data_IF_959325668379
#
_entry.id   IF_959325668379
#
_cell.length_a   1.000
_cell.length_b   1.000
_cell.length_c   1.000
_cell.angle_alpha   90.00
_cell.angle_beta   90.00
_cell.angle_gamma   90.00
#
_symmetry.space_group_name_H-M   'P 1'
#
loop_
_entity.id
_entity.type
_entity.pdbx_description
1 polymer ?
#
# COMPACT_ATOMS: atom_id res chain seq x y z
N UNK A 1 8.15 -52.71 -36.37
CA UNK A 1 7.39 -51.67 -36.65
C UNK A 1 8.95 -50.81 -36.58
N UNK A 2 9.39 -50.58 -37.59
CA UNK A 2 10.72 -49.63 -38.08
C UNK A 2 10.61 -48.21 -36.99
N UNK A 3 12.16 -48.43 -36.94
CA UNK A 3 12.44 -46.86 -36.39
C UNK A 3 12.92 -46.29 -37.18
N UNK A 4 12.16 -44.56 -37.30
CA UNK A 4 12.39 -43.67 -38.36
C UNK A 4 12.76 -42.43 -38.20
N UNK A 5 14.27 -42.69 -37.19
CA UNK A 5 15.42 -41.66 -37.35
C UNK A 5 16.57 -41.33 -37.66
N UNK A 6 16.91 -42.23 -38.77
CA UNK A 6 18.28 -41.72 -39.09
C UNK A 6 18.38 -41.45 -40.46
N UNK A 7 17.91 -41.02 -41.42
CA UNK A 7 17.65 -40.75 -42.61
C UNK A 7 17.53 -39.21 -43.18
N UNK A 8 17.75 -38.35 -42.15
CA UNK A 8 18.15 -36.57 -42.35
C UNK A 8 19.22 -36.45 -42.33
N UNK A 9 20.49 -36.76 -42.03
CA UNK A 9 21.95 -36.23 -41.26
C UNK A 9 22.33 -36.62 -42.79
N UNK A 10 22.25 -37.76 -43.33
CA UNK A 10 23.49 -38.30 -44.20
C UNK A 10 23.06 -37.64 -45.91
N UNK A 11 22.19 -37.03 -46.21
CA UNK A 11 21.88 -36.28 -47.68
C UNK A 11 23.13 -34.51 -47.76
N UNK A 12 22.47 -34.32 -46.33
CA UNK A 12 23.32 -32.98 -46.28
C UNK A 12 24.76 -32.32 -46.30
N UNK A 13 25.45 -33.65 -45.91
CA UNK A 13 26.93 -33.67 -45.95
C UNK A 13 27.65 -33.65 -46.73
N UNK A 14 27.24 -34.43 -48.13
CA UNK A 14 27.97 -34.89 -49.63
C UNK A 14 27.65 -33.98 -50.17
N UNK A 15 26.46 -32.17 -50.40
CA UNK A 15 26.69 -31.40 -50.85
C UNK A 15 27.25 -30.24 -50.70
N UNK A 16 28.02 -29.98 -49.75
CA UNK A 16 28.88 -29.06 -49.48
C UNK A 16 30.08 -29.45 -49.45
N UNK A 17 30.98 -30.26 -49.56
CA UNK A 17 32.61 -30.35 -49.81
C UNK A 17 32.89 -30.17 -51.51
N UNK A 18 32.33 -30.41 -52.27
CA UNK A 18 32.12 -30.40 -53.71
C UNK A 18 32.35 -29.37 -54.18
N UNK A 19 31.35 -27.77 -53.57
CA UNK A 19 31.72 -26.31 -53.84
C UNK A 19 32.79 -26.05 -53.66
N UNK A 20 33.49 -26.66 -53.03
CA UNK A 20 34.81 -26.12 -52.25
C UNK A 20 35.96 -26.39 -52.87
N UNK A 21 35.80 -27.12 -53.93
CA UNK A 21 37.22 -27.64 -54.50
C UNK A 21 37.39 -26.79 -55.80
N UNK A 22 36.88 -25.62 -56.03
CA UNK A 22 37.55 -24.79 -57.30
C UNK A 22 38.44 -24.07 -57.13
N UNK A 23 39.42 -25.05 -57.44
CA UNK A 23 41.13 -24.67 -57.89
C UNK A 23 41.57 -23.08 -57.70
N UNK A 24 41.98 -22.67 -56.42
CA UNK A 24 42.88 -21.33 -56.23
C UNK A 24 44.24 -21.44 -56.72
N UNK A 25 44.75 -22.94 -57.60
CA UNK A 25 45.83 -22.63 -58.44
C UNK A 25 45.99 -21.88 -59.73
N UNK A 26 46.36 -20.08 -59.67
CA UNK A 26 46.80 -20.07 -60.63
C UNK A 26 46.44 -18.86 -61.10
N UNK A 27 46.47 -17.56 -59.67
CA UNK A 27 46.53 -16.00 -59.44
C UNK A 27 47.98 -15.55 -58.87
N UNK A 28 49.07 -15.75 -59.44
CA UNK A 28 50.37 -15.12 -58.69
C UNK A 28 49.99 -13.50 -59.12
N UNK A 29 49.56 -12.75 -58.50
CA UNK A 29 49.29 -11.31 -58.60
C UNK A 29 50.20 -10.51 -57.66
N UNK A 30 51.38 -10.69 -57.90
CA UNK A 30 52.75 -9.65 -57.69
C UNK A 30 52.28 -8.18 -57.38
N UNK A 31 51.19 -7.84 -55.78
CA UNK A 31 50.34 -6.55 -56.04
C UNK A 31 50.70 -6.25 -54.37
N UNK A 32 50.95 -5.26 -53.92
CA UNK A 32 51.41 -4.66 -52.68
C UNK A 32 50.84 -5.30 -51.40
N UNK A 33 52.14 -5.68 -50.22
CA UNK A 33 51.56 -6.00 -49.27
C UNK A 33 50.21 -5.02 -48.05
N UNK A 34 50.31 -4.11 -49.22
CA UNK A 34 48.72 -3.03 -47.84
C UNK A 34 47.45 -3.41 -48.51
N UNK A 35 47.45 -4.98 -49.76
CA UNK A 35 46.00 -4.89 -50.10
C UNK A 35 45.28 -5.94 -49.38
N UNK A 36 45.96 -6.96 -49.63
CA UNK A 36 45.60 -7.84 -49.15
C UNK A 36 45.13 -7.75 -47.22
N UNK A 37 45.08 -7.02 -46.14
CA UNK A 37 44.81 -6.44 -45.39
C UNK A 37 43.30 -6.28 -44.98
N UNK A 38 43.03 -5.64 -46.55
CA UNK A 38 41.41 -4.92 -46.51
C UNK A 38 40.78 -5.75 -47.39
N UNK A 39 41.31 -6.98 -48.42
CA UNK A 39 40.27 -7.70 -48.38
C UNK A 39 39.83 -8.95 -47.36
N UNK A 40 41.12 -9.57 -46.15
CA UNK A 40 40.64 -10.08 -45.87
C UNK A 40 39.60 -9.47 -44.64
N UNK A 41 39.81 -8.25 -44.36
CA UNK A 41 38.49 -7.27 -43.16
C UNK A 41 37.76 -7.29 -43.42
N UNK A 42 37.16 -7.37 -45.24
CA UNK A 42 36.09 -6.91 -45.83
C UNK A 42 35.44 -8.56 -45.55
N UNK A 43 35.60 -9.89 -46.03
CA UNK A 43 35.11 -10.77 -45.98
C UNK A 43 34.83 -11.38 -44.65
N UNK A 44 35.69 -11.10 -43.31
CA UNK A 44 35.53 -11.32 -42.18
C UNK A 44 34.20 -10.59 -41.47
N UNK A 45 33.88 -9.58 -42.06
CA UNK A 45 32.75 -8.27 -41.55
C UNK A 45 31.40 -9.24 -42.43
N UNK A 46 31.50 -9.86 -43.36
CA UNK A 46 30.55 -9.95 -44.61
C UNK A 46 30.46 -11.66 -43.72
N UNK A 47 30.94 -12.34 -43.48
CA UNK A 47 30.99 -13.45 -42.79
C UNK A 47 30.13 -13.24 -41.25
N UNK A 48 30.58 -11.93 -40.67
CA UNK A 48 29.84 -11.82 -39.04
C UNK A 48 28.76 -11.55 -39.38
N UNK A 49 28.48 -10.62 -40.53
CA UNK A 49 26.88 -10.31 -40.79
C UNK A 49 26.11 -11.24 -41.13
N UNK A 50 26.13 -12.40 -41.91
CA UNK A 50 25.84 -13.38 -42.25
C UNK A 50 25.29 -14.44 -40.90
N UNK A 51 26.40 -14.38 -40.09
CA UNK A 51 26.19 -15.16 -38.49
C UNK A 51 25.24 -14.83 -37.89
N UNK A 52 25.27 -13.55 -37.84
CA UNK A 52 23.92 -12.86 -37.22
C UNK A 52 22.57 -13.01 -37.67
N UNK A 53 22.13 -12.81 -39.17
CA UNK A 53 21.53 -13.04 -39.67
C UNK A 53 20.59 -14.90 -39.98
N UNK A 54 21.43 -15.85 -39.87
CA UNK A 54 21.71 -17.38 -40.07
C UNK A 54 21.08 -17.57 -39.01
N UNK A 55 21.35 -17.02 -37.42
CA UNK A 55 20.81 -17.47 -36.53
C UNK A 55 19.59 -16.56 -35.77
N UNK A 56 18.20 -17.15 -36.47
CA UNK A 56 17.27 -16.11 -36.08
C UNK A 56 16.60 -16.40 -34.55
N UNK A 57 17.52 -15.55 -33.67
CA UNK A 57 17.48 -14.55 -32.78
C UNK A 57 17.37 -12.99 -32.53
N UNK A 58 16.50 -12.34 -32.46
CA UNK A 58 16.32 -11.26 -31.85
C UNK A 58 16.52 -10.92 -30.57
N UNK A 59 18.19 -11.31 -29.97
CA UNK A 59 18.35 -10.45 -28.79
C UNK A 59 18.76 -9.56 -28.96
N UNK A 60 17.24 -8.64 -28.84
CA UNK A 60 17.19 -7.29 -28.44
C UNK A 60 18.14 -7.03 -26.80
N UNK A 61 19.21 -6.03 -27.30
CA UNK A 61 20.15 -5.73 -26.56
C UNK A 61 19.83 -4.84 -25.29
N UNK A 62 18.53 -5.10 -24.65
CA UNK A 62 18.26 -4.28 -23.23
C UNK A 62 18.86 -4.58 -22.48
N UNK A 63 20.39 -4.43 -22.14
CA UNK A 63 20.75 -4.72 -20.81
C UNK A 63 20.96 -3.15 -20.03
N UNK A 64 20.03 -2.94 -20.03
CA UNK A 64 18.81 -2.54 -17.95
C UNK A 64 19.04 -2.96 -17.39
N UNK A 65 19.87 -4.33 -16.39
CA UNK A 65 19.38 -4.68 -15.60
C UNK A 65 20.05 -3.62 -14.36
N UNK A 66 19.03 -2.66 -14.13
CA UNK A 66 19.30 -2.17 -12.51
C UNK A 66 19.22 -3.35 -11.35
N UNK A 67 20.25 -3.74 -10.76
CA UNK A 67 20.62 -4.03 -9.90
C UNK A 67 19.86 -3.52 -8.15
N UNK A 68 18.21 -3.84 -8.31
CA UNK A 68 18.02 -3.03 -7.21
C UNK A 68 18.33 -3.62 -5.63
N UNK A 69 18.95 -3.38 -4.93
CA UNK A 69 19.76 -2.86 -3.57
C UNK A 69 19.63 -3.95 -3.08
N UNK A 70 19.52 -5.21 -3.03
CA UNK A 70 18.82 -6.21 -2.38
C UNK A 70 17.99 -5.71 -1.45
N UNK A 71 16.67 -5.19 -1.81
CA UNK A 71 15.74 -5.55 -1.02
C UNK A 71 15.43 -7.12 -0.56
N UNK A 72 16.38 -7.64 0.28
CA UNK A 72 15.90 -8.76 1.03
C UNK A 72 14.48 -8.82 1.75
N UNK A 73 13.50 -9.97 0.44
CA UNK A 73 12.82 -10.34 0.47
C UNK A 73 12.60 -11.54 1.72
N UNK A 74 12.41 -10.88 3.25
CA UNK A 74 12.70 -11.79 4.03
C UNK A 74 11.49 -12.74 4.22
N UNK A 75 11.72 -13.64 3.55
CA UNK A 75 10.86 -14.88 3.35
C UNK A 75 10.38 -15.79 4.95
N UNK A 76 9.05 -14.77 5.13
CA UNK A 76 8.73 -15.24 6.72
C UNK A 76 7.57 -15.50 6.41
N UNK A 77 6.70 -16.67 7.38
CA UNK A 77 5.60 -16.98 7.58
C UNK A 77 4.76 -16.13 8.36
N UNK A 78 3.37 -15.35 8.20
CA UNK A 78 2.48 -15.19 8.73
C UNK A 78 1.59 -16.30 9.43
N UNK A 79 2.17 -16.83 10.80
CA UNK A 79 1.33 -17.77 11.81
C UNK A 79 0.54 -17.11 12.61
N UNK A 80 -0.37 -17.38 13.04
CA UNK A 80 -1.34 -16.87 13.76
C UNK A 80 -1.93 -17.95 14.71
N UNK A 81 -1.64 -18.70 15.55
CA UNK A 81 -1.87 -19.49 16.49
C UNK A 81 -2.37 -19.61 17.41
N UNK A 82 -3.52 -20.28 18.00
CA UNK A 82 -4.81 -20.10 18.67
C UNK A 82 -5.75 -18.91 18.06
N UNK A 83 -6.64 -19.37 17.57
CA UNK A 83 -7.66 -20.40 18.31
C UNK A 83 -8.42 -21.60 17.40
N UNK A 84 -8.18 -23.06 18.28
CA UNK A 84 -8.39 -24.22 17.36
C UNK A 84 -9.88 -24.09 16.90
N UNK A 85 -9.99 -25.10 15.91
CA UNK A 85 -9.24 -24.84 14.42
C UNK A 85 -10.11 -24.91 13.20
N UNK A 86 -9.89 -24.21 12.16
CA UNK A 86 -8.95 -24.64 11.34
C UNK A 86 -9.57 -23.28 10.05
N UNK A 87 -8.99 -22.54 9.35
CA UNK A 87 -8.81 -21.70 8.17
C UNK A 87 -8.32 -20.68 7.73
N UNK A 88 -8.58 -20.12 6.88
CA UNK A 88 -7.91 -19.00 6.00
C UNK A 88 -8.02 -17.75 6.14
N UNK A 89 -9.33 -17.68 6.83
CA UNK A 89 -10.14 -16.75 8.21
C UNK A 89 -10.77 -17.34 9.06
N UNK A 90 -9.44 -16.79 10.01
CA UNK A 90 -9.45 -17.25 11.34
C UNK A 90 -11.05 -17.37 12.23
N UNK A 91 -11.45 -18.12 12.93
CA UNK A 91 -12.53 -18.43 13.12
C UNK A 91 -12.88 -18.73 14.48
N UNK A 92 -13.20 -18.47 15.51
CA UNK A 92 -13.71 -18.98 16.67
C UNK A 92 -14.80 -19.03 17.63
N UNK A 93 -15.25 -19.99 17.94
CA UNK A 93 -16.55 -20.41 18.71
C UNK A 93 -16.32 -20.26 19.63
N UNK A 94 -17.37 -19.27 20.11
CA UNK A 94 -17.66 -19.14 22.00
C UNK A 94 -19.14 -19.60 21.87
N UNK A 95 -19.36 -20.02 23.45
CA UNK A 95 -20.22 -21.03 23.85
C UNK A 95 -20.81 -20.20 24.67
N UNK A 96 -22.08 -19.33 24.48
CA UNK A 96 -22.95 -19.16 25.51
C UNK A 96 -23.98 -19.84 26.15
N UNK A 97 -24.51 -19.64 27.33
CA UNK A 97 -24.92 -20.58 28.65
C UNK A 97 -25.65 -19.98 29.72
N UNK A 98 -26.79 -19.98 29.85
CA UNK A 98 -27.52 -19.60 31.60
C UNK A 98 -27.21 -18.43 31.77
N UNK A 99 -27.24 -17.50 30.54
CA UNK A 99 -27.72 -16.02 30.22
C UNK A 99 -29.23 -15.67 30.74
N UNK A 100 -29.48 -14.34 31.70
CA UNK A 100 -30.87 -14.21 32.05
C UNK A 100 -31.01 -12.66 31.29
N UNK A 101 -32.16 -12.60 30.72
CA UNK A 101 -32.71 -11.33 29.92
C UNK A 101 -32.02 -10.39 30.58
N UNK A 102 -31.62 -9.43 30.24
CA UNK A 102 -30.92 -8.30 30.62
C UNK A 102 -29.51 -8.37 31.16
N UNK A 103 -28.71 -9.56 30.96
CA UNK A 103 -27.32 -9.99 31.14
C UNK A 103 -26.38 -8.77 30.12
N UNK A 104 -25.26 -8.45 30.73
CA UNK A 104 -24.25 -7.82 29.95
C UNK A 104 -22.83 -8.43 30.46
N UNK A 105 -22.32 -8.19 29.82
CA UNK A 105 -20.63 -8.62 29.89
C UNK A 105 -19.40 -9.13 28.89
N UNK A 106 -18.42 -8.83 28.89
CA UNK A 106 -17.21 -8.98 28.28
C UNK A 106 -16.27 -9.90 28.28
N UNK A 107 -15.73 -10.87 26.81
CA UNK A 107 -15.06 -11.87 27.32
C UNK A 107 -13.57 -11.19 26.26
N UNK A 108 -12.61 -11.83 26.60
CA UNK A 108 -11.27 -11.32 25.85
C UNK A 108 -10.42 -12.23 24.86
N UNK A 109 -10.47 -12.04 23.78
CA UNK A 109 -10.01 -12.92 22.81
C UNK A 109 -8.80 -12.48 22.40
N UNK A 110 -7.66 -13.19 22.85
CA UNK A 110 -6.37 -12.97 23.06
C UNK A 110 -5.95 -13.35 21.20
N UNK A 111 -5.16 -12.89 20.17
CA UNK A 111 -4.90 -13.11 19.20
C UNK A 111 -3.03 -12.84 19.03
N UNK A 112 -2.48 -14.25 19.10
CA UNK A 112 -1.29 -14.42 19.03
C UNK A 112 -0.44 -14.30 17.33
N UNK A 113 0.49 -13.56 17.39
CA UNK A 113 1.13 -13.91 16.01
C UNK A 113 2.29 -14.50 16.35
N UNK A 114 2.51 -15.44 15.99
CA UNK A 114 3.17 -16.94 16.46
C UNK A 114 4.22 -16.70 14.55
N UNK A 115 3.87 -15.90 13.71
CA UNK A 115 4.61 -15.36 12.67
C UNK A 115 6.16 -14.77 12.76
N UNK A 116 7.05 -14.54 11.43
CA UNK A 116 7.93 -13.98 11.95
C UNK A 116 7.92 -12.62 11.31
N UNK A 117 6.74 -12.38 11.05
CA UNK A 117 6.66 -10.86 10.00
C UNK A 117 5.36 -10.10 11.30
N UNK A 118 5.41 -9.03 11.60
CA UNK A 118 4.04 -8.16 11.59
C UNK A 118 3.09 -8.05 11.48
N UNK A 119 1.98 -8.15 12.26
CA UNK A 119 0.31 -8.60 11.65
C UNK A 119 -0.36 -7.42 12.10
N UNK A 120 -1.35 -7.17 11.27
CA UNK A 120 -2.40 -5.90 11.48
C UNK A 120 -3.45 -6.94 11.63
N UNK A 121 -4.30 -6.29 13.05
CA UNK A 121 -5.35 -7.78 13.27
C UNK A 121 -6.57 -7.22 13.28
N UNK A 122 -7.66 -7.50 13.22
CA UNK A 122 -9.22 -7.03 13.55
C UNK A 122 -10.34 -8.17 13.22
N UNK A 123 -11.75 -7.86 14.24
CA UNK A 123 -12.41 -8.89 14.45
C UNK A 123 -13.79 -8.34 13.15
N UNK A 124 -13.52 -8.81 11.88
CA UNK A 124 -14.01 -8.43 10.16
C UNK A 124 -15.76 -9.04 10.48
N UNK A 125 -16.10 -10.16 11.73
CA UNK A 125 -17.34 -9.74 12.04
C UNK A 125 -17.73 -11.15 12.78
N UNK A 126 -19.26 -11.30 13.27
CA UNK A 126 -20.02 -12.32 13.97
C UNK A 126 -20.85 -13.22 12.87
N UNK A 127 -20.60 -14.87 13.32
CA UNK A 127 -21.81 -15.47 12.52
C UNK A 127 -21.98 -16.31 13.76
N UNK A 128 -23.78 -16.10 13.33
CA UNK A 128 -24.41 -17.03 14.51
C UNK A 128 -25.04 -18.58 14.11
N UNK A 129 -24.72 -19.12 14.86
CA UNK A 129 -25.80 -20.35 15.00
C UNK A 129 -27.54 -20.17 14.76
N UNK A 130 -27.78 -19.70 13.84
CA UNK A 130 -29.80 -19.17 14.16
C UNK A 130 -30.27 -20.33 13.63
N UNK A 131 -29.69 -21.15 12.64
CA UNK A 131 -30.23 -22.45 11.30
C UNK A 131 -30.09 -23.82 11.92
N UNK A 132 -29.19 -24.44 12.74
CA UNK A 132 -29.85 -25.68 13.37
C UNK A 132 -30.32 -26.11 14.71
N UNK A 133 -30.24 -24.82 15.44
CA UNK A 133 -31.26 -24.96 16.73
C UNK A 133 -31.81 -24.43 17.04
N UNK A 134 -33.32 -24.39 17.24
CA UNK A 134 -34.57 -23.69 17.76
C UNK A 134 -34.30 -23.06 19.09
N UNK A 135 -33.60 -23.64 19.82
CA UNK A 135 -33.19 -23.42 21.32
C UNK A 135 -31.90 -22.66 21.08
N UNK A 136 -31.31 -21.60 20.15
CA UNK A 136 -30.39 -21.12 20.06
C UNK A 136 -30.67 -19.55 20.57
N UNK A 137 -29.54 -19.03 21.77
CA UNK A 137 -29.83 -17.73 22.08
C UNK A 137 -29.59 -16.36 21.18
N UNK A 138 -29.28 -16.82 19.56
CA UNK A 138 -28.83 -15.62 18.38
C UNK A 138 -30.39 -15.52 17.66
N UNK A 139 -31.36 -16.10 17.63
CA UNK A 139 -32.41 -16.67 17.08
C UNK A 139 -33.04 -16.01 17.68
N UNK A 140 -34.77 -15.62 16.78
CA UNK A 140 -35.91 -15.22 16.92
C UNK A 140 -36.23 -13.63 17.32
N UNK A 141 -36.61 -13.04 18.31
CA UNK A 141 -37.51 -11.40 18.25
C UNK A 141 -36.68 -10.63 18.94
N UNK A 142 -35.40 -11.43 20.14
CA UNK A 142 -35.09 -10.18 21.04
C UNK A 142 -33.63 -11.25 20.92
N UNK A 143 -32.74 -11.51 20.18
CA UNK A 143 -31.66 -12.55 20.78
C UNK A 143 -30.65 -11.87 21.00
N UNK A 144 -29.59 -12.30 21.85
CA UNK A 144 -28.25 -12.25 22.25
C UNK A 144 -27.27 -11.43 21.27
N UNK A 145 -26.94 -10.46 21.61
CA UNK A 145 -25.85 -9.51 20.97
C UNK A 145 -24.16 -9.43 20.89
N UNK A 146 -23.98 -9.34 19.81
CA UNK A 146 -22.24 -9.10 19.98
C UNK A 146 -21.66 -8.20 19.39
N UNK A 147 -20.67 -7.87 19.92
CA UNK A 147 -20.01 -6.19 19.59
C UNK A 147 -18.60 -6.60 19.74
N UNK A 148 -17.51 -5.46 18.97
CA UNK A 148 -16.30 -5.30 19.82
C UNK A 148 -16.15 -3.55 19.46
N UNK A 149 -14.94 -3.19 20.04
CA UNK A 149 -14.47 -2.27 20.68
C UNK A 149 -13.14 -1.47 20.27
N UNK A 150 -12.32 -2.50 20.48
CA UNK A 150 -10.63 -2.79 19.60
C UNK A 150 -10.00 -2.04 18.25
N UNK A 151 -11.06 -2.37 17.41
CA UNK A 151 -10.57 -1.79 15.74
C UNK A 151 -9.71 -3.00 15.65
N UNK A 152 -8.78 -2.39 14.65
CA UNK A 152 -7.35 -3.08 14.53
C UNK A 152 -6.26 -2.42 15.11
N UNK A 153 -5.38 -3.73 16.00
CA UNK A 153 -4.54 -3.34 16.37
C UNK A 153 -3.28 -4.09 15.31
N UNK A 154 -1.92 -3.75 15.73
CA UNK A 154 -0.73 -4.07 14.81
C UNK A 154 0.27 -5.12 16.06
N UNK A 155 -0.28 -6.24 15.46
CA UNK A 155 0.60 -7.06 16.56
C UNK A 155 2.16 -7.27 16.25
N UNK A 156 3.45 -7.07 16.84
CA UNK A 156 4.80 -7.38 16.03
C UNK A 156 4.85 -9.31 16.02
N UNK A 157 5.56 -9.32 15.29
CA UNK A 157 6.19 -11.36 15.30
C UNK A 157 6.77 -11.21 16.59
N UNK A 158 5.82 -12.61 16.74
CA UNK A 158 5.71 -13.37 18.21
C UNK A 158 4.98 -12.86 19.10
N UNK A 159 4.65 -11.48 18.87
CA UNK A 159 3.63 -11.00 20.03
C UNK A 159 2.45 -11.25 20.08
N UNK A 160 1.00 -10.69 20.90
CA UNK A 160 -0.05 -10.89 20.97
C UNK A 160 -1.04 -9.11 21.37
N UNK A 161 -2.11 -9.75 20.90
CA UNK A 161 -3.17 -8.83 21.29
C UNK A 161 -4.55 -8.98 21.72
N UNK A 162 -4.79 -8.44 22.30
CA UNK A 162 -6.28 -8.47 23.58
C UNK A 162 -7.29 -7.93 22.23
N UNK A 163 -8.73 -8.29 22.22
CA UNK A 163 -9.50 -7.61 21.23
C UNK A 163 -10.73 -7.83 22.73
N UNK A 164 -11.49 -6.97 23.11
CA UNK A 164 -12.59 -7.32 24.47
C UNK A 164 -14.07 -7.36 23.25
N UNK A 165 -14.51 -8.47 23.49
CA UNK A 165 -16.19 -8.90 22.71
C UNK A 165 -16.83 -8.87 23.95
N UNK A 166 -18.05 -7.71 23.30
CA UNK A 166 -19.07 -7.56 24.81
C UNK A 166 -20.23 -8.40 24.09
N UNK A 167 -21.32 -8.74 25.12
CA UNK A 167 -22.30 -9.58 24.79
C UNK A 167 -23.35 -8.77 25.83
N UNK A 168 -24.85 -8.47 24.90
CA UNK A 168 -25.78 -7.93 25.66
C UNK A 168 -27.19 -8.58 25.33
N UNK A 169 -27.65 -9.27 26.47
CA UNK A 169 -28.86 -9.58 25.84
C UNK A 169 -30.04 -9.12 26.24
N UNK A 170 -31.32 -8.61 25.81
CA UNK A 170 -31.73 -7.60 25.89
C UNK A 170 -32.63 -8.43 27.08
N UNK A 171 -33.04 -7.50 28.01
CA UNK A 171 -34.19 -7.55 29.45
C UNK A 171 -35.69 -7.64 29.00
N UNK A 172 -35.82 -7.55 27.54
CA UNK A 172 -37.61 -7.32 27.21
C UNK A 172 -36.84 -9.29 26.58
N UNK A 173 -36.27 -9.78 26.28
CA UNK A 173 -36.72 -11.42 25.80
C UNK A 173 -37.27 -12.16 26.74
N UNK A 174 -38.19 -12.81 26.33
CA UNK A 174 -38.89 -13.85 27.10
C UNK A 174 -38.34 -14.90 28.01
N UNK A 175 -38.87 -15.56 28.62
CA UNK A 175 -38.71 -17.00 29.18
C UNK A 175 -38.54 -18.23 28.09
N UNK A 176 -38.41 -17.95 26.64
CA UNK A 176 -38.53 -18.62 25.51
C UNK A 176 -37.11 -18.78 25.11
N UNK A 177 -36.41 -17.95 25.91
CA UNK A 177 -34.88 -18.26 25.88
C UNK A 177 -34.49 -18.97 27.41
N UNK A 178 -35.28 -19.04 28.30
CA UNK A 178 -34.37 -19.82 29.79
C UNK A 178 -33.87 -21.36 29.58
N UNK A 179 -32.62 -21.27 29.39
CA UNK A 179 -31.94 -22.43 29.49
C UNK A 179 -31.82 -22.68 27.81
N UNK A 180 -31.75 -21.91 27.12
CA UNK A 180 -30.78 -22.04 25.77
C UNK A 180 -29.66 -21.77 25.39
N UNK A 181 -28.65 -22.63 24.61
CA UNK A 181 -26.96 -21.90 24.53
C UNK A 181 -27.27 -21.56 22.97
N UNK A 182 -26.07 -20.60 22.91
CA UNK A 182 -25.64 -20.04 21.33
C UNK A 182 -23.86 -20.36 21.40
N UNK A 183 -24.18 -20.73 20.06
CA UNK A 183 -22.72 -20.46 19.50
C UNK A 183 -22.42 -19.63 18.68
N UNK A 184 -21.52 -18.06 18.55
CA UNK A 184 -20.87 -17.27 18.08
C UNK A 184 -19.59 -17.70 17.36
N UNK A 185 -19.43 -17.41 15.91
CA UNK A 185 -18.00 -17.83 15.79
C UNK A 185 -17.78 -16.27 15.21
N UNK A 186 -16.46 -15.85 16.28
CA UNK A 186 -15.56 -14.78 15.68
C UNK A 186 -15.28 -14.94 14.30
N UNK A 187 -15.12 -13.65 13.53
CA UNK A 187 -14.48 -14.21 11.91
C UNK A 187 -13.01 -12.84 12.64
N UNK A 188 -11.55 -13.37 13.09
CA UNK A 188 -10.78 -12.55 12.81
C UNK A 188 -9.83 -12.30 11.27
N UNK A 189 -10.06 -10.99 10.80
CA UNK A 189 -8.86 -11.00 9.81
C UNK A 189 -7.42 -10.20 9.75
N UNK A 190 -6.74 -10.76 9.81
CA UNK A 190 -5.71 -10.56 9.59
C UNK A 190 -4.91 -9.93 8.08
N UNK A 191 -4.02 -9.22 8.22
CA UNK A 191 -3.27 -8.97 6.97
C UNK A 191 -2.10 -8.58 7.28
N UNK A 192 -1.12 -9.56 6.92
CA UNK A 192 0.57 -9.08 7.31
C UNK A 192 0.99 -7.91 7.08
N UNK A 193 1.37 -7.33 8.17
CA UNK A 193 2.23 -5.99 8.70
C UNK A 193 3.39 -5.79 7.35
N UNK A 194 3.37 -4.71 7.14
CA UNK A 194 4.45 -5.32 5.30
C UNK A 194 5.58 -5.29 6.15
N UNK A 195 6.35 -6.35 5.19
CA UNK A 195 7.62 -7.37 5.29
C UNK A 195 8.40 -6.09 5.33
N UNK A 196 9.37 -5.47 6.52
CA UNK A 196 9.73 -4.26 6.29
C UNK A 196 11.33 -4.64 6.07
N UNK A 197 11.70 -4.82 4.74
CA UNK A 197 12.79 -4.78 3.88
C UNK A 197 13.03 -3.29 3.69
N UNK A 198 14.07 -2.68 3.70
CA UNK A 198 14.79 -1.54 3.59
C UNK A 198 13.79 -0.72 3.03
N UNK A 199 12.66 0.07 3.56
CA UNK A 199 11.70 0.65 2.48
C UNK A 199 12.24 2.18 2.34
N UNK A 200 12.30 2.46 0.79
CA UNK A 200 12.78 3.78 0.71
C UNK A 200 11.78 5.21 1.08
N UNK A 201 11.94 5.38 2.29
CA UNK A 201 10.61 6.39 2.41
C UNK A 201 10.93 7.99 1.54
N UNK A 202 11.91 8.05 1.03
CA UNK A 202 12.35 9.11 -0.23
C UNK A 202 12.46 10.58 0.44
N UNK A 203 12.96 10.25 1.89
CA UNK A 203 13.13 11.53 3.09
C UNK A 203 11.40 11.89 3.50
N UNK A 204 10.88 11.01 3.46
CA UNK A 204 9.62 11.32 4.56
C UNK A 204 9.63 10.85 5.24
N UNK A 205 9.41 10.95 6.74
CA UNK A 205 9.10 10.49 7.92
C UNK A 205 8.62 9.96 8.57
N UNK A 206 7.75 9.26 9.73
CA UNK A 206 6.48 8.76 10.09
C UNK A 206 6.49 9.52 11.47
N UNK A 207 5.26 10.11 11.92
CA UNK A 207 4.70 10.14 12.93
C UNK A 207 3.31 9.42 13.25
N UNK A 208 3.13 9.32 14.17
CA UNK A 208 1.97 8.53 14.94
C UNK A 208 1.64 8.74 16.54
N UNK A 209 0.21 8.91 16.91
CA UNK A 209 -0.20 9.75 18.16
C UNK A 209 -1.42 8.42 18.58
N UNK A 210 -1.33 8.50 19.99
CA UNK A 210 -3.21 7.52 20.66
C UNK A 210 -3.29 6.68 20.05
N UNK A 211 -2.19 5.33 19.67
CA UNK A 211 -2.61 4.21 19.38
C UNK A 211 -2.39 3.90 17.80
N UNK A 212 -2.88 4.70 17.31
CA UNK A 212 -2.38 4.77 16.02
C UNK A 212 -1.59 4.54 15.62
N UNK A 213 -1.07 3.86 14.08
CA UNK A 213 0.37 3.21 12.95
C UNK A 213 0.31 3.59 12.25
N UNK A 214 1.63 2.99 11.49
CA UNK A 214 1.67 3.51 10.10
C UNK A 214 3.13 3.33 9.64
N UNK A 215 3.43 3.41 8.11
CA UNK A 215 4.95 2.90 7.97
C UNK A 215 4.96 3.57 6.22
N UNK A 216 6.06 2.56 5.84
CA UNK A 216 5.87 2.51 4.18
C UNK A 216 5.83 0.72 3.97
N UNK A 217 4.93 0.67 2.88
CA UNK A 217 4.32 -0.98 2.87
C UNK A 217 4.44 -1.20 1.49
N UNK A 218 4.41 -2.54 1.21
CA UNK A 218 3.47 -2.67 -0.05
C UNK A 218 2.67 -2.39 -0.17
N UNK A 219 1.82 -1.92 -1.55
CA UNK A 219 0.34 -1.12 -1.30
C UNK A 219 -0.37 -2.38 -1.90
N UNK A 220 -1.98 -1.76 -1.77
CA UNK A 220 -2.85 -2.65 -1.83
C UNK A 220 -2.88 -3.08 -3.71
N UNK A 221 -2.48 -2.89 -4.80
CA UNK A 221 -1.70 -3.08 -5.54
C UNK A 221 -0.21 -3.81 -6.16
N UNK A 222 0.52 -4.04 -5.33
CA UNK A 222 1.49 -4.28 -5.47
C UNK A 222 1.96 -2.74 -5.15
N UNK A 223 3.79 -2.54 -5.21
CA UNK A 223 5.03 -1.35 -5.07
C UNK A 223 4.21 -1.06 -3.68
N UNK A 224 5.26 0.30 -3.71
CA UNK A 224 5.45 0.20 -2.04
C UNK A 224 4.47 2.01 -1.64
N UNK A 225 3.81 2.05 -1.07
CA UNK A 225 3.03 3.07 -0.58
C UNK A 225 3.14 3.37 0.88
N UNK A 226 3.11 4.90 1.10
CA UNK A 226 2.88 5.34 2.37
C UNK A 226 1.53 4.21 3.29
N UNK A 227 1.18 4.31 4.89
CA UNK A 227 0.31 3.89 5.41
C UNK A 227 -0.40 4.13 6.84
N UNK A 228 -1.46 4.05 7.25
CA UNK A 228 -1.81 5.11 7.89
C UNK A 228 -3.00 4.13 8.75
N UNK A 229 -2.83 3.97 9.83
CA UNK A 229 -3.82 3.32 11.07
C UNK A 229 -4.10 4.32 11.90
N UNK A 230 -5.60 4.60 12.02
CA UNK A 230 -5.68 5.60 13.54
C UNK A 230 -6.25 4.91 14.73
N UNK A 231 -6.62 3.47 14.61
CA UNK A 231 -7.05 2.83 15.56
C UNK A 231 -8.34 2.69 16.08
N UNK A 232 -8.97 2.27 17.42
CA UNK A 232 -10.26 2.70 18.21
C UNK A 232 -9.97 3.72 18.97
N UNK A 233 -9.32 4.22 19.41
CA UNK A 233 -9.17 5.66 20.16
C UNK A 233 -9.32 7.00 19.16
N UNK A 234 -9.83 7.76 20.58
CA UNK A 234 -10.19 9.35 19.72
C UNK A 234 -9.46 9.99 19.81
N UNK A 235 -9.00 10.44 18.68
CA UNK A 235 -7.44 12.03 18.68
C UNK A 235 -6.45 10.79 18.14
N UNK A 236 -6.54 9.79 17.46
CA UNK A 236 -5.94 8.29 16.95
C UNK A 236 -5.02 9.39 15.73
N UNK A 237 -3.97 9.52 15.54
CA UNK A 237 -3.30 10.39 13.99
C UNK A 237 -2.01 9.77 13.91
N UNK A 238 -1.84 9.37 12.64
CA UNK A 238 -0.99 8.94 11.91
C UNK A 238 -0.82 9.79 10.29
N UNK A 239 0.72 10.18 10.35
CA UNK A 239 1.53 11.15 9.45
C UNK A 239 2.49 10.84 8.94
N UNK A 240 2.62 10.95 7.16
CA UNK A 240 3.98 11.08 6.94
C UNK A 240 4.04 12.99 6.81
N UNK A 241 5.48 12.94 7.22
CA UNK A 241 6.29 14.08 6.40
C UNK A 241 7.67 14.35 6.17
N UNK A 242 7.66 15.44 5.48
CA UNK A 242 8.76 15.82 4.72
C UNK A 242 9.53 17.40 4.29
N UNK A 243 11.27 17.22 5.37
CA UNK A 243 11.76 18.52 5.68
C UNK A 243 11.88 19.18 4.32
N UNK A 244 12.13 18.30 3.09
CA UNK A 244 12.84 18.97 2.29
C UNK A 244 12.59 19.95 1.41
N UNK A 245 11.27 20.17 1.72
CA UNK A 245 10.39 21.65 0.95
C UNK A 245 10.48 23.01 1.67
N UNK A 246 10.83 23.28 2.87
CA UNK A 246 11.71 24.16 3.52
C UNK A 246 12.09 25.13 2.39
N UNK A 247 11.42 26.49 2.49
CA UNK A 247 11.29 28.02 1.93
C UNK A 247 11.11 28.06 0.05
N UNK A 248 10.74 26.49 -0.01
CA UNK A 248 9.64 26.66 -1.72
C UNK A 248 8.57 27.48 -1.19
N UNK A 249 8.55 28.48 -2.66
CA UNK A 249 7.11 29.23 -2.41
C UNK A 249 6.30 28.92 -2.76
N UNK A 250 4.69 29.26 -2.22
CA UNK A 250 3.66 28.08 -2.62
C UNK A 250 3.07 29.07 -4.49
N UNK A 251 3.90 29.96 -4.80
CA UNK A 251 3.54 30.60 -5.88
C UNK A 251 5.00 29.50 -7.02
N UNK A 252 5.82 28.86 -6.47
CA UNK A 252 6.49 28.20 -7.37
C UNK A 252 6.05 26.83 -7.76
N UNK A 253 5.20 26.54 -6.92
CA UNK A 253 5.11 25.07 -7.18
C UNK A 253 4.43 24.70 -8.67
N UNK A 254 4.44 23.61 -9.40
CA UNK A 254 4.42 23.50 -10.85
C UNK A 254 3.67 22.52 -11.01
N UNK A 255 3.37 21.19 -9.64
CA UNK A 255 2.89 20.29 -9.41
C UNK A 255 2.66 20.06 -8.35
N UNK A 256 1.48 19.73 -7.58
CA UNK A 256 0.88 19.15 -6.34
C UNK A 256 -0.18 18.08 -6.12
N UNK A 257 -0.01 17.40 -5.93
CA UNK A 257 -0.83 15.56 -6.48
C UNK A 257 -0.12 14.21 -5.60
N UNK A 258 -1.08 13.91 -5.32
CA UNK A 258 -1.12 12.45 -5.01
C UNK A 258 -1.95 11.52 -4.80
N UNK A 259 -1.77 9.89 -4.57
CA UNK A 259 -3.24 9.02 -4.57
C UNK A 259 -3.05 8.62 -3.32
N UNK A 260 -4.65 8.06 -2.88
CA UNK A 260 -5.04 7.00 -1.74
C UNK A 260 -5.77 5.89 -1.96
N UNK A 261 -5.88 5.41 -1.03
CA UNK A 261 -6.39 4.14 -1.03
C UNK A 261 -6.82 4.21 0.12
N UNK A 262 -8.47 3.57 0.36
CA UNK A 262 -8.94 3.29 2.01
C UNK A 262 -9.67 2.20 1.61
N UNK A 263 -9.43 1.44 2.62
CA UNK A 263 -9.74 -0.27 2.52
C UNK A 263 -10.43 0.11 3.77
N UNK A 264 -10.31 0.19 4.70
CA UNK A 264 -11.76 0.52 5.68
C UNK A 264 -12.01 2.24 6.28
N UNK A 265 -13.12 2.48 6.65
CA UNK A 265 -13.55 3.30 7.91
C UNK A 265 -14.72 3.61 8.72
N UNK A 266 -14.67 3.95 9.97
CA UNK A 266 -16.13 3.88 10.59
C UNK A 266 -16.53 5.08 10.14
N UNK A 267 -15.91 6.89 9.73
CA UNK A 267 -16.86 7.38 8.96
C UNK A 267 -16.48 7.46 7.62
N UNK A 268 -17.48 7.51 7.00
CA UNK A 268 -17.81 7.68 5.47
C UNK A 268 -17.70 9.36 4.75
N UNK A 269 -16.37 8.79 3.70
CA UNK A 269 -15.73 9.78 2.47
C UNK A 269 -14.51 10.11 2.92
N UNK A 270 -14.03 9.35 4.14
CA UNK A 270 -12.83 10.28 4.80
C UNK A 270 -11.26 9.72 3.95
N UNK A 271 -10.62 10.35 3.32
CA UNK A 271 -9.16 9.65 2.88
C UNK A 271 -8.14 10.36 3.70
N UNK A 272 -6.81 10.09 3.28
CA UNK A 272 -5.74 10.92 4.33
C UNK A 272 -5.69 12.17 3.39
N UNK A 273 -5.44 13.10 4.48
CA UNK A 273 -5.33 14.55 3.81
C UNK A 273 -3.92 15.21 3.70
N UNK A 274 -3.77 15.94 2.46
CA UNK A 274 -2.53 16.65 2.52
C UNK A 274 -2.68 18.36 3.62
N UNK A 275 -1.19 18.54 4.28
CA UNK A 275 -0.97 19.41 4.64
C UNK A 275 0.28 20.42 4.60
N UNK A 276 0.16 21.88 4.27
CA UNK A 276 1.21 22.64 4.05
C UNK A 276 1.60 23.20 5.43
N UNK A 277 2.52 23.60 6.09
CA UNK A 277 3.48 24.66 6.72
C UNK A 277 3.79 25.72 6.05
N UNK A 278 2.97 26.80 6.54
CA UNK A 278 3.03 28.07 5.63
C UNK A 278 3.69 29.04 6.73
N UNK A 279 5.17 29.90 6.07
CA UNK A 279 5.72 31.04 6.83
C UNK A 279 5.31 32.09 5.78
N UNK A 280 4.27 32.76 6.02
CA UNK A 280 4.00 34.35 5.51
C UNK A 280 4.72 35.55 6.02
N UNK A 281 5.59 35.67 6.47
CA UNK A 281 6.85 36.73 7.12
C UNK A 281 7.87 36.85 6.99
N UNK A 282 8.72 35.50 6.78
CA UNK A 282 9.97 35.10 6.75
C UNK A 282 11.09 34.87 7.65
N UNK A 283 10.25 34.53 8.91
CA UNK A 283 11.05 34.39 9.88
C UNK A 283 11.69 32.84 10.19
N UNK A 284 11.18 32.14 9.48
CA UNK A 284 11.30 30.59 9.28
C UNK A 284 10.48 29.88 10.22
N UNK A 285 9.78 30.33 11.21
CA UNK A 285 8.89 29.70 12.23
C UNK A 285 7.27 29.67 10.92
N UNK A 286 6.50 28.78 11.63
CA UNK A 286 4.82 28.57 11.13
C UNK A 286 4.21 29.82 11.58
N UNK A 287 3.22 30.35 10.46
CA UNK A 287 2.52 31.49 11.01
C UNK A 287 0.60 30.60 10.41
N UNK A 288 0.85 29.59 9.83
CA UNK A 288 -0.78 29.07 9.48
C UNK A 288 -0.41 27.65 8.82
N UNK A 289 -1.65 26.86 8.80
CA UNK A 289 -1.74 25.47 7.93
C UNK A 289 -2.52 25.39 6.95
N UNK A 290 -2.25 25.26 5.63
CA UNK A 290 -3.15 24.93 4.83
C UNK A 290 -3.49 23.51 4.55
N UNK A 291 -5.03 23.00 4.91
CA UNK A 291 -5.47 21.58 4.60
C UNK A 291 -6.17 21.57 3.58
N UNK A 292 -5.72 20.27 2.88
CA UNK A 292 -6.15 19.69 1.02
C UNK A 292 -6.95 18.54 2.08
N UNK A 293 -8.24 18.53 2.21
CA UNK A 293 -9.69 17.54 2.40
C UNK A 293 -9.85 17.41 1.37
N UNK A 294 -9.72 15.65 0.98
CA UNK A 294 -10.12 14.93 -0.40
C UNK A 294 -11.59 14.60 -0.14
N UNK A 295 -12.32 14.91 0.93
CA UNK A 295 -13.94 15.25 0.72
C UNK A 295 -14.61 15.68 0.10
N UNK A 296 -13.35 17.15 0.32
CA UNK A 296 -14.31 18.53 -0.31
C UNK A 296 -14.26 19.08 -1.57
N UNK A 297 -13.34 17.90 -2.52
CA UNK A 297 -12.78 18.30 -3.87
C UNK A 297 -13.95 18.07 -4.82
N UNK A 298 -15.31 17.85 -3.99
CA UNK A 298 -16.00 17.11 -5.45
C UNK A 298 -16.69 16.43 -5.79
N UNK A 299 -14.88 15.01 -5.64
CA UNK A 299 -15.11 13.74 -5.69
C UNK A 299 -15.26 12.82 -4.52
N UNK A 300 -16.75 11.72 -4.81
CA UNK A 300 -16.63 10.75 -3.52
C UNK A 300 -15.35 10.35 -3.27
N UNK A 301 -14.94 10.28 -2.28
CA UNK A 301 -13.76 8.80 -2.16
C UNK A 301 -14.97 7.42 -2.09
N UNK A 302 -14.08 6.96 -2.36
CA UNK A 302 -14.39 5.13 -2.78
C UNK A 302 -13.31 4.40 -1.78
N UNK A 303 -13.81 3.42 -1.54
CA UNK A 303 -13.51 2.10 -0.58
C UNK A 303 -12.77 1.50 -1.48
N UNK A 304 -12.08 0.69 -1.08
CA UNK A 304 -11.34 -0.32 -1.59
C UNK A 304 -10.44 0.00 -3.33
N UNK A 305 -10.49 0.89 -3.45
CA UNK A 305 -10.06 2.03 -5.04
C UNK A 305 -8.87 3.17 -5.13
N UNK A 306 -8.20 3.12 -5.39
CA UNK A 306 -7.31 4.18 -5.68
C UNK A 306 -7.68 5.41 -6.46
N UNK A 307 -7.46 6.81 -6.02
CA UNK A 307 -8.00 7.88 -6.49
C UNK A 307 -6.89 8.72 -6.92
N UNK A 308 -6.94 9.90 -7.30
CA UNK A 308 -5.42 10.99 -7.79
C UNK A 308 -6.27 12.43 -7.01
N UNK A 309 -5.67 12.87 -6.90
CA UNK A 309 -6.17 14.47 -5.87
C UNK A 309 -5.62 15.76 -6.70
N UNK A 310 -5.87 16.58 -7.16
CA UNK A 310 -5.01 17.52 -7.87
C UNK A 310 -4.84 18.41 -6.79
N UNK A 311 -4.05 18.57 -5.72
CA UNK A 311 -4.07 18.99 -4.96
C UNK A 311 -3.96 20.56 -4.90
N UNK A 312 -2.78 21.06 -6.38
CA UNK A 312 -2.40 22.50 -6.75
C UNK A 312 -3.90 23.22 -6.87
N UNK A 313 -4.44 22.40 -7.88
CA UNK A 313 -6.01 22.90 -8.39
C UNK A 313 -7.41 22.85 -7.66
N UNK A 314 -6.66 21.78 -6.12
CA UNK A 314 -8.10 22.10 -5.75
C UNK A 314 -8.12 23.17 -4.56
N UNK A 315 -9.36 22.56 -3.85
CA UNK A 315 -10.00 23.41 -2.43
C UNK A 315 -8.98 23.43 -1.29
N UNK A 316 -8.47 24.49 -0.86
CA UNK A 316 -7.71 24.16 0.58
C UNK A 316 -8.43 25.11 1.82
N UNK A 317 -8.28 24.84 3.00
CA UNK A 317 -8.73 26.06 3.99
C UNK A 317 -7.54 26.23 4.99
N UNK A 318 -7.46 27.24 5.23
CA UNK A 318 -6.47 28.28 6.10
C UNK A 318 -7.28 28.21 7.76
N UNK A 319 -6.32 27.38 9.39
CA UNK A 319 -6.86 27.47 10.15
C UNK A 319 -6.79 28.68 10.78
N UNK A 320 -5.79 29.84 9.94
CA UNK A 320 -6.25 31.46 10.05
C UNK A 320 -7.37 32.20 9.40
N UNK A 321 -7.91 31.21 8.64
CA UNK A 321 -9.23 31.70 7.84
C UNK A 321 -8.86 33.25 6.98
N UNK A 322 -7.27 33.04 6.36
CA UNK A 322 -6.65 33.45 5.41
C UNK A 322 -7.98 33.74 4.18
N UNK A 323 -8.05 35.00 3.72
CA UNK A 323 -9.12 35.39 2.31
C UNK A 323 -10.12 34.60 2.43
N UNK A 324 -11.09 34.91 3.93
CA UNK A 324 -12.02 33.63 3.73
C UNK A 324 -11.87 32.51 3.64
N UNK A 325 -10.49 31.72 3.49
CA UNK A 325 -10.60 30.24 3.63
C UNK A 325 -10.62 29.50 4.74
N UNK A 326 -12.05 28.79 4.60
CA UNK A 326 -12.08 28.04 6.48
C UNK A 326 -12.90 26.91 5.87
N UNK A 327 -12.70 25.49 6.64
CA UNK A 327 -13.23 24.49 6.25
C UNK A 327 -14.70 24.08 5.83
N UNK A 328 -15.53 25.52 6.13
CA UNK A 328 -16.84 25.20 5.76
C UNK A 328 -16.78 26.16 4.16
N UNK A 329 -15.52 26.66 3.73
CA UNK A 329 -15.25 27.74 2.66
C UNK A 329 -14.04 27.40 2.32
N UNK A 330 -13.63 25.92 1.57
CA UNK A 330 -12.38 26.29 1.11
C UNK A 330 -12.09 26.41 -0.43
N UNK A 331 -10.74 27.10 -0.69
CA UNK A 331 -10.77 27.85 -2.31
C UNK A 331 -9.44 27.70 -2.45
N UNK A 332 -8.99 27.57 -3.47
CA UNK A 332 -8.08 27.31 -4.53
C UNK A 332 -6.47 28.31 -3.60
N UNK A 333 -5.47 27.82 -3.69
CA UNK A 333 -4.26 28.29 -3.20
C UNK A 333 -4.10 29.74 -3.72
N UNK A 334 -4.68 30.26 -4.99
CA UNK A 334 -4.06 31.55 -5.71
C UNK A 334 -5.05 32.28 -4.81
N UNK A 335 -5.87 32.39 -4.22
CA UNK A 335 -6.74 33.17 -3.02
C UNK A 335 -6.01 33.49 -1.81
N UNK A 336 -5.12 32.00 -1.46
CA UNK A 336 -4.26 32.58 -0.35
C UNK A 336 -3.17 33.64 -0.51
N UNK A 337 -2.60 33.44 -2.64
CA UNK A 337 -1.49 34.02 -2.93
C UNK A 337 -1.78 35.32 -2.81
N UNK A 338 -3.35 35.94 -3.42
CA UNK A 338 -3.50 37.35 -3.70
C UNK A 338 -3.53 38.06 -1.99
N UNK A 339 -3.57 37.19 -1.06
CA UNK A 339 -3.10 38.19 0.50
C UNK A 339 -1.58 38.00 0.26
N UNK A 340 -0.87 36.43 0.47
CA UNK A 340 0.34 36.56 0.95
C UNK A 340 1.42 36.10 -0.37
N UNK A 341 1.74 36.63 -1.20
CA UNK A 341 2.18 36.56 -2.71
C UNK A 341 3.91 35.75 -2.35
N UNK A 342 4.31 35.98 -1.32
CA UNK A 342 5.88 35.35 -1.19
C UNK A 342 5.60 34.35 0.08
N UNK A 343 4.50 33.44 0.89
CA UNK A 343 4.23 32.37 1.26
C UNK A 343 5.32 31.25 0.79
N UNK A 344 5.90 30.78 1.40
CA UNK A 344 6.97 29.46 1.85
C UNK A 344 6.25 28.46 2.34
N UNK A 345 6.21 26.89 2.20
CA UNK A 345 6.56 25.69 2.94
C UNK A 345 7.68 26.41 3.92
N UNK A 346 7.26 25.29 5.32
CA UNK A 346 8.33 25.65 6.27
C UNK A 346 8.21 24.62 7.05
N UNK A 347 9.10 24.22 7.64
CA UNK A 347 9.90 23.15 8.35
C UNK A 347 8.96 23.52 9.77
N UNK A 348 8.13 22.59 10.12
CA UNK A 348 8.04 23.07 12.31
C UNK A 348 9.11 21.82 12.79
N UNK A 349 9.26 22.09 13.99
CA UNK A 349 10.06 21.57 15.25
C UNK A 349 9.52 19.87 15.02
N UNK A 350 8.63 19.95 14.65
CA UNK A 350 8.14 18.25 14.46
C UNK A 350 8.33 17.79 13.11
N UNK A 351 9.68 18.03 12.48
CA UNK A 351 9.81 17.83 11.41
C UNK A 351 9.99 17.51 10.17
N UNK A 352 8.75 18.18 9.64
CA UNK A 352 8.54 18.74 7.97
C UNK A 352 7.34 19.39 7.73
N UNK A 353 7.88 19.84 7.04
CA UNK A 353 6.10 21.31 6.01
C UNK A 353 5.38 21.33 5.45
N UNK A 354 5.53 19.61 4.53
CA UNK A 354 4.69 18.94 3.60
C UNK A 354 4.43 17.98 4.17
N UNK A 355 3.08 17.70 4.63
CA UNK A 355 2.16 16.55 5.33
C UNK A 355 1.45 15.74 4.70
N UNK A 356 1.33 14.69 4.66
CA UNK A 356 0.15 13.52 4.23
C UNK A 356 -0.20 12.78 5.88
N UNK A 357 -1.64 13.30 6.17
CA UNK A 357 -1.83 12.48 7.11
C UNK A 357 -3.37 12.11 7.74
N UNK A 358 -3.72 11.04 8.51
CA UNK A 358 -5.08 10.39 8.52
C UNK A 358 -5.43 10.46 10.29
N UNK A 359 -7.05 10.77 11.01
CA UNK A 359 -7.01 10.82 12.39
C UNK A 359 -7.12 12.57 12.31
N UNK A 360 -6.61 12.40 14.16
CA UNK A 360 -6.64 13.76 14.37
C UNK A 360 -7.77 14.45 14.59
N UNK A 361 -9.15 13.10 14.23
CA UNK A 361 -10.85 13.76 15.10
C UNK A 361 -10.92 13.27 16.80
N UNK A 362 -12.18 14.07 17.23
CA UNK A 362 -12.54 13.72 18.29
C UNK A 362 -13.20 12.67 18.40
N UNK A 363 -13.35 11.89 16.90
CA UNK A 363 -13.91 10.37 17.10
C UNK A 363 -13.36 9.49 16.53
N UNK A 364 -13.30 8.12 17.32
CA UNK A 364 -12.62 7.06 16.61
C UNK A 364 -12.66 6.64 15.08
N UNK A 365 -11.98 6.99 14.65
CA UNK A 365 -11.80 6.73 12.59
C UNK A 365 -12.25 5.56 12.08
N UNK A 366 -11.66 4.24 13.33
CA UNK A 366 -10.96 3.09 12.76
C UNK A 366 -10.58 2.97 11.50
N UNK A 367 -9.85 3.95 10.85
CA UNK A 367 -9.24 4.48 9.63
C UNK A 367 -8.66 3.65 9.35
N UNK A 368 -8.05 2.54 7.77
CA UNK A 368 -6.96 2.00 7.29
C UNK A 368 -6.75 2.85 6.06
N UNK A 369 -5.98 3.80 5.60
CA UNK A 369 -5.43 4.05 4.28
C UNK A 369 -4.24 4.23 3.49
N UNK A 370 -3.80 4.56 2.48
CA UNK A 370 -2.58 4.34 1.92
C UNK A 370 -2.59 5.83 1.00
N UNK A 371 -1.42 6.17 1.15
CA UNK A 371 -1.10 7.28 0.48
C UNK A 371 0.35 7.01 -0.67
N UNK A 372 0.04 7.51 -2.38
CA UNK A 372 1.21 7.44 -2.82
C UNK A 372 1.64 8.08 -3.89
N UNK A 373 2.33 8.20 -4.79
CA UNK A 373 2.48 8.95 -5.70
C UNK A 373 2.40 10.51 -5.95
N UNK A 374 2.84 10.96 -4.86
CA UNK A 374 2.89 11.92 -4.19
C UNK A 374 4.10 12.91 -5.17
N UNK A 375 3.50 13.98 -5.85
CA UNK A 375 4.10 14.99 -6.33
C UNK A 375 4.29 16.70 -5.75
N UNK A 376 5.25 17.39 -5.61
CA UNK A 376 5.41 18.36 -5.07
C UNK A 376 6.80 19.23 -5.85
N UNK A 377 6.57 20.59 -6.17
CA UNK A 377 7.25 21.30 -7.02
C UNK A 377 7.92 20.37 -8.23
N UNK A 378 7.91 19.40 -8.78
CA UNK A 378 8.25 18.45 -9.91
C UNK A 378 9.21 17.54 -9.14
N UNK A 379 9.35 16.76 -7.64
CA UNK A 379 9.72 15.88 -7.12
C UNK A 379 8.71 15.23 -7.04
N UNK A 380 9.04 13.71 -7.48
CA UNK A 380 7.81 12.42 -7.79
C UNK A 380 8.20 11.53 -5.92
N UNK A 381 7.43 10.65 -5.58
CA UNK A 381 7.63 9.78 -4.62
C UNK A 381 6.45 8.80 -4.80
N UNK A 382 6.83 7.70 -5.24
CA UNK A 382 6.62 6.37 -4.87
C UNK A 382 6.89 5.32 -4.15
N UNK A 383 7.70 5.46 -3.05
CA UNK A 383 8.49 5.03 -2.42
C UNK A 383 8.95 3.64 -2.63
N UNK A 384 9.34 3.57 -4.08
CA UNK A 384 10.11 2.30 -4.28
C UNK A 384 12.08 2.25 -4.13
#
# INVERSE_FOLDING_TARGET
MCKMSEFYDQFLWTCYTDCLSMKLDKFAWKGGKKMKTRLTLSVALIVLIIVIMGFGVTFALFTDSAQSSTSALAAGTLVIDSVTPQGAVFSTDIHYSNLAPGDTGSGTLTVINNGSLDALVSISGFVYDTDTNPASLFGGATPLALSETNGIIPISAGGTADFTINYSFPSDAGNSYQGNFGTATINVHAIQAPNSGTVNSQGWTLGTGYGAGGGFTSGPTGGTSAYFVTGSQPYGWAEIRNPNFTGTQLSSLSALSYMTYVSGSAVSQVAPWMILNIDINDDGEWDDLLYFEPQDQGQSVLLNQWQTWDALNGSWWSVDGVAGMTSVNPKAISEYLNVYPNAKIVNSSAGGGVRVAAGFQSVPWNFVGYADNITVGGSFFDFE
#
